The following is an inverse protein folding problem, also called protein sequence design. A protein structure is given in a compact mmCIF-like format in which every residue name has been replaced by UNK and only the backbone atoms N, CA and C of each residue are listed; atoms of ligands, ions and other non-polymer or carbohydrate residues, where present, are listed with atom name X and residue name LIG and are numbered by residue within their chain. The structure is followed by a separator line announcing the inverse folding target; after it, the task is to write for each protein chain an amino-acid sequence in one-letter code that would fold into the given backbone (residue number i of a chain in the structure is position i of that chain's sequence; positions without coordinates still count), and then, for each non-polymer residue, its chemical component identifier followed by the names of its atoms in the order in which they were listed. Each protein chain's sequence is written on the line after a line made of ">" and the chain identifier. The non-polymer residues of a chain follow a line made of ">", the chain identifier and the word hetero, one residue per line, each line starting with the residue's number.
data_IF_638800866291
#
_entry.id   IF_638800866291
#
_cell.length_a   1.000
_cell.length_b   1.000
_cell.length_c   1.000
_cell.angle_alpha   90.00
_cell.angle_beta   90.00
_cell.angle_gamma   90.00
#
_symmetry.space_group_name_H-M   'P 1'
#
loop_
_entity.id
_entity.type
_entity.pdbx_description
1 polymer ?
#
# COMPACT_ATOMS: atom_id res chain seq x y z
N UNK A 1 12.74 -11.43 19.41
CA UNK A 1 13.25 -11.13 17.60
C UNK A 1 13.10 -9.99 17.01
N UNK A 2 13.66 -8.99 17.56
CA UNK A 2 13.42 -7.38 16.79
C UNK A 2 14.82 -7.25 15.84
N UNK A 3 14.08 -7.44 14.61
CA UNK A 3 14.43 -7.35 13.33
C UNK A 3 14.21 -5.91 13.13
N UNK A 4 15.70 -4.77 13.12
CA UNK A 4 16.05 -3.65 12.78
C UNK A 4 15.48 -3.78 11.01
N UNK A 5 13.97 -3.26 10.83
CA UNK A 5 13.83 -3.17 9.95
C UNK A 5 14.12 -1.68 9.11
N UNK A 6 15.62 -2.04 7.97
CA UNK A 6 15.72 -0.99 7.84
C UNK A 6 15.27 0.26 7.34
N UNK A 7 15.44 1.06 7.98
CA UNK A 7 14.68 2.68 7.75
C UNK A 7 14.46 3.20 6.41
N UNK A 8 13.30 3.05 6.00
CA UNK A 8 13.50 3.20 4.01
C UNK A 8 13.41 4.83 4.02
N UNK A 9 14.15 4.74 3.65
CA UNK A 9 14.44 6.57 2.96
C UNK A 9 13.16 7.28 2.18
N UNK A 10 13.09 7.88 2.49
CA UNK A 10 11.55 8.62 1.75
C UNK A 10 12.19 9.62 1.01
N UNK A 11 13.09 10.13 0.83
CA UNK A 11 13.35 10.73 -0.54
C UNK A 11 14.15 10.63 -1.62
N UNK A 12 14.49 9.13 -1.42
CA UNK A 12 15.11 8.53 -3.03
C UNK A 12 13.28 7.70 -3.54
N UNK A 13 12.59 7.77 -3.13
CA UNK A 13 11.24 7.11 -3.49
C UNK A 13 10.11 7.95 -3.92
N UNK A 14 10.23 8.15 -5.28
CA UNK A 14 8.50 8.87 -5.91
C UNK A 14 7.26 8.34 -5.43
N UNK A 15 7.23 8.98 -4.21
CA UNK A 15 5.75 8.64 -3.05
C UNK A 15 4.46 9.27 -3.74
N UNK A 16 3.18 8.67 -3.76
CA UNK A 16 1.95 9.40 -4.29
C UNK A 16 1.42 9.23 -2.76
N UNK A 17 0.63 10.63 -2.67
CA UNK A 17 -0.02 10.81 -1.53
C UNK A 17 -1.50 10.05 -1.91
N UNK A 18 -2.66 9.85 -1.15
CA UNK A 18 -3.84 9.47 -1.81
C UNK A 18 -4.40 9.60 -0.45
N UNK A 19 -5.92 10.11 -0.72
CA UNK A 19 -6.41 10.35 0.67
C UNK A 19 -7.70 9.11 0.56
N UNK A 20 -7.62 8.69 2.00
CA UNK A 20 -8.93 7.72 2.25
C UNK A 20 -9.88 8.26 2.84
N UNK A 21 -9.75 9.19 3.45
CA UNK A 21 -11.41 9.90 4.29
C UNK A 21 -10.70 10.90 5.26
N UNK A 22 -12.10 12.22 4.65
CA UNK A 22 -12.18 13.15 5.88
C UNK A 22 -13.14 12.95 6.69
N UNK A 23 -12.84 13.87 8.20
CA UNK A 23 -13.97 13.95 9.16
C UNK A 23 -13.17 15.29 9.59
N UNK A 24 -14.39 15.70 10.21
CA UNK A 24 -14.89 17.20 10.53
C UNK A 24 -15.40 16.39 12.12
N UNK A 25 -14.58 17.31 12.92
CA UNK A 25 -14.31 16.67 14.67
C UNK A 25 -14.35 17.82 14.84
N UNK A 26 -15.17 17.77 16.31
CA UNK A 26 -15.69 19.19 17.20
C UNK A 26 -15.47 18.74 18.75
N UNK A 27 -14.58 20.11 19.05
CA UNK A 27 -14.79 19.88 20.55
C UNK A 27 -15.71 21.16 21.19
N UNK A 28 -16.42 20.84 22.12
CA UNK A 28 -17.78 22.06 22.65
C UNK A 28 -16.72 22.67 23.71
N UNK A 29 -16.90 24.28 23.93
CA UNK A 29 -16.77 24.91 24.38
C UNK A 29 -17.90 26.02 25.02
N UNK A 30 -17.55 26.33 26.20
CA UNK A 30 -18.70 27.56 26.80
C UNK A 30 -19.45 28.34 25.93
N UNK A 31 -18.37 29.01 24.74
CA UNK A 31 -19.29 30.05 23.30
C UNK A 31 -19.57 29.19 22.65
N UNK A 32 -19.55 27.72 22.32
CA UNK A 32 -19.62 27.19 20.82
C UNK A 32 -18.49 25.80 20.50
N UNK A 33 -18.56 25.93 18.95
CA UNK A 33 -17.59 24.39 19.05
C UNK A 33 -16.38 24.43 17.97
N UNK A 34 -15.61 24.37 18.54
CA UNK A 34 -14.21 24.55 17.77
C UNK A 34 -13.95 23.18 17.09
N UNK A 35 -13.99 23.68 15.35
CA UNK A 35 -13.85 22.62 14.38
C UNK A 35 -12.49 22.49 13.86
N UNK A 36 -11.87 20.80 13.78
CA UNK A 36 -10.98 20.55 13.36
C UNK A 36 -10.89 19.70 12.03
N UNK A 37 -10.41 19.29 11.05
CA UNK A 37 -10.34 18.26 10.11
C UNK A 37 -9.10 17.59 10.41
N UNK A 38 -9.73 15.70 10.28
CA UNK A 38 -9.14 15.14 11.05
C UNK A 38 -8.69 14.29 9.09
N UNK A 39 -7.26 13.84 8.64
CA UNK A 39 -7.44 12.96 7.29
C UNK A 39 -6.88 12.14 7.71
N UNK A 40 -7.23 11.01 7.06
CA UNK A 40 -6.40 9.34 6.71
C UNK A 40 -5.85 9.24 5.42
N UNK A 41 -4.76 9.29 5.24
CA UNK A 41 -3.91 9.51 3.97
C UNK A 41 -3.04 8.24 3.93
N UNK A 42 -3.11 7.68 2.62
CA UNK A 42 -1.89 6.91 2.34
C UNK A 42 -1.00 6.92 1.46
N UNK A 43 0.28 7.00 1.79
CA UNK A 43 1.64 7.18 0.78
C UNK A 43 2.18 6.11 0.34
N UNK A 44 2.49 6.15 -1.35
CA UNK A 44 3.17 4.94 -1.37
C UNK A 44 3.54 4.97 -3.19
N UNK A 45 4.65 4.03 -3.60
CA UNK A 45 5.30 3.85 -4.20
C UNK A 45 4.95 3.51 -6.29
N UNK A 46 3.76 2.37 -5.57
CA UNK A 46 3.46 1.09 -6.50
C UNK A 46 4.43 0.43 -6.92
N UNK A 47 5.73 0.38 -6.31
CA UNK A 47 6.52 -0.82 -6.05
C UNK A 47 6.68 -1.56 -5.22
N UNK A 48 6.42 -1.26 -4.23
CA UNK A 48 6.06 -2.39 -2.61
C UNK A 48 6.20 -1.19 -1.29
N UNK A 49 6.60 0.07 -1.42
CA UNK A 49 6.19 0.35 -0.08
C UNK A 49 5.18 1.06 0.36
N UNK A 50 4.62 1.23 0.93
CA UNK A 50 2.98 1.29 1.59
C UNK A 50 3.15 2.11 2.73
N UNK A 51 2.55 2.98 3.53
CA UNK A 51 2.51 4.28 4.31
C UNK A 51 1.16 4.50 4.95
N UNK A 52 0.85 4.75 6.09
CA UNK A 52 -0.61 5.51 6.03
C UNK A 52 -0.28 6.36 7.50
N UNK A 53 -0.66 7.65 6.89
CA UNK A 53 -0.85 8.75 8.46
C UNK A 53 -1.63 9.11 8.89
N UNK A 54 -1.89 9.77 9.83
CA UNK A 54 -3.43 10.80 10.08
C UNK A 54 -2.64 12.04 10.32
N UNK A 55 -3.00 13.25 9.70
CA UNK A 55 -2.93 14.38 10.28
C UNK A 55 -4.38 15.16 10.39
N UNK A 56 -4.28 16.15 11.45
CA UNK A 56 -5.42 16.71 12.24
C UNK A 56 -4.99 18.56 12.03
N UNK A 57 -6.22 19.05 11.59
CA UNK A 57 -5.88 20.96 11.36
C UNK A 57 -7.00 21.26 11.85
N UNK A 58 -6.87 22.70 11.50
CA UNK A 58 -8.01 23.81 11.54
C UNK A 58 -8.51 23.78 9.94
N UNK A 59 -7.81 23.53 8.95
CA UNK A 59 -8.37 23.43 7.56
C UNK A 59 -7.90 21.93 6.73
N UNK A 60 -8.85 21.69 5.53
CA UNK A 60 -8.63 20.56 5.13
C UNK A 60 -7.58 19.83 4.15
N UNK A 61 -6.28 21.22 3.69
CA UNK A 61 -5.18 20.96 2.61
C UNK A 61 -4.49 20.76 3.59
N UNK A 62 -4.35 21.81 4.82
CA UNK A 62 -3.21 21.57 5.63
C UNK A 62 -2.75 19.78 6.60
N UNK A 63 -4.32 19.42 6.62
CA UNK A 63 -4.71 18.39 7.06
C UNK A 63 -4.09 16.99 6.39
N UNK A 64 -4.18 16.99 5.37
CA UNK A 64 -3.97 16.19 4.44
C UNK A 64 -2.46 16.04 4.57
N UNK A 65 -1.63 17.60 4.28
CA UNK A 65 -0.47 17.57 4.02
C UNK A 65 0.29 16.85 5.47
N UNK A 66 -0.15 16.82 6.69
CA UNK A 66 -0.11 16.59 7.81
C UNK A 66 0.52 15.11 7.62
N UNK A 67 -1.07 14.55 7.37
CA UNK A 67 -1.11 13.19 7.03
C UNK A 67 0.00 12.42 6.29
N UNK A 68 0.15 12.56 5.03
CA UNK A 68 1.19 12.68 4.13
C UNK A 68 2.56 12.55 4.80
N UNK A 69 2.61 13.46 5.46
CA UNK A 69 4.17 13.71 6.11
C UNK A 69 4.50 12.63 7.42
N UNK A 70 3.70 12.12 7.74
CA UNK A 70 3.24 11.00 8.77
C UNK A 70 3.15 9.79 8.35
N UNK A 71 2.53 9.65 6.79
CA UNK A 71 2.85 7.90 6.25
C UNK A 71 3.90 8.21 5.91
N UNK A 72 4.58 9.07 5.07
CA UNK A 72 6.57 8.92 4.80
C UNK A 72 7.11 8.37 6.00
N UNK A 73 6.57 8.64 7.18
CA UNK A 73 7.40 8.00 8.63
C UNK A 73 7.34 6.56 8.55
N UNK A 74 6.09 5.98 8.30
CA UNK A 74 5.78 4.57 8.48
C UNK A 74 5.60 3.74 7.49
N UNK A 75 6.57 3.89 6.55
CA UNK A 75 6.66 2.89 5.21
C UNK A 75 7.17 1.26 5.95
N UNK A 76 6.48 0.73 5.20
CA UNK A 76 6.51 -0.65 5.13
C UNK A 76 7.16 -1.24 3.87
N UNK A 77 7.82 -1.99 3.90
CA UNK A 77 8.27 -3.06 2.50
C UNK A 77 6.99 -4.26 2.41
N UNK A 78 6.81 -4.90 1.28
CA UNK A 78 5.41 -5.46 1.05
C UNK A 78 6.08 -6.88 0.07
N UNK A 79 6.03 -7.87 0.82
CA UNK A 79 5.99 -8.73 0.36
C UNK A 79 5.37 -8.87 -1.42
N UNK A 80 5.53 -9.17 -2.38
CA UNK A 80 4.62 -9.24 -3.58
C UNK A 80 5.18 -10.48 -4.35
N UNK A 81 4.12 -11.18 -5.01
CA UNK A 81 4.52 -12.34 -6.30
C UNK A 81 3.93 -11.96 -7.32
N UNK A 82 4.32 -10.94 -8.55
CA UNK A 82 4.26 -10.68 -9.77
C UNK A 82 2.83 -9.09 -9.14
N UNK A 83 1.75 -9.39 -9.87
CA UNK A 83 0.72 -8.48 -9.63
C UNK A 83 -0.17 -8.98 -8.68
N UNK A 84 0.33 -10.27 -7.55
CA UNK A 84 -0.05 -10.56 -6.22
C UNK A 84 0.18 -10.41 -5.35
N UNK A 85 -0.58 -10.92 -4.14
CA UNK A 85 0.08 -11.08 -2.98
C UNK A 85 0.77 -12.84 -2.81
N UNK A 86 1.37 -13.34 -1.84
CA UNK A 86 2.25 -14.69 -1.89
C UNK A 86 1.19 -15.79 -1.56
N UNK A 87 0.29 -15.15 -0.48
CA UNK A 87 -0.14 -16.74 0.32
C UNK A 87 -1.71 -15.50 0.76
N UNK A 88 -2.65 -16.18 1.42
CA UNK A 88 -4.06 -15.73 1.97
C UNK A 88 -3.71 -16.18 3.74
N UNK A 89 -3.74 -14.77 3.98
CA UNK A 89 -3.53 -14.02 5.06
C UNK A 89 -5.31 -13.24 5.82
N UNK A 90 -5.27 -13.71 7.48
CA UNK A 90 -6.30 -13.02 7.94
C UNK A 90 -5.64 -12.73 8.64
N UNK A 91 -6.21 -11.48 8.93
CA UNK A 91 -5.33 -10.17 10.26
C UNK A 91 -6.30 -9.48 10.79
N UNK A 92 -6.65 -9.33 12.44
CA UNK A 92 -7.22 -8.76 12.92
C UNK A 92 -6.56 -7.36 14.23
N UNK A 93 -6.71 -6.14 13.78
CA UNK A 93 -6.18 -5.03 14.57
C UNK A 93 -7.54 -4.28 15.26
N UNK A 94 -7.35 -4.05 16.45
CA UNK A 94 -8.47 -3.59 17.34
C UNK A 94 -9.79 -4.72 16.91
N UNK A 95 -10.83 -3.73 16.26
CA UNK A 95 -12.50 -4.40 15.79
C UNK A 95 -12.45 -4.95 14.90
N UNK A 96 -11.66 -4.12 14.31
CA UNK A 96 -11.26 -4.66 12.45
C UNK A 96 -10.71 -5.86 12.19
N UNK A 97 -10.93 -7.04 11.35
CA UNK A 97 -10.77 -7.69 10.87
C UNK A 97 -10.91 -8.19 9.01
N UNK A 98 -9.64 -8.21 8.57
CA UNK A 98 -9.95 -8.44 7.09
C UNK A 98 -9.30 -9.67 6.76
N UNK A 99 -9.67 -10.00 5.70
CA UNK A 99 -8.85 -11.51 4.70
C UNK A 99 -8.43 -10.86 3.53
N UNK A 100 -7.23 -10.73 3.48
CA UNK A 100 -6.58 -11.18 1.89
C UNK A 100 -6.16 -11.96 0.91
N UNK A 101 -6.89 -12.38 0.15
CA UNK A 101 -6.86 -13.93 -0.80
C UNK A 101 -6.07 -13.25 -2.24
N UNK A 102 -4.90 -14.23 -2.43
CA UNK A 102 -4.57 -13.84 -4.09
C UNK A 102 -5.61 -14.14 -4.90
N UNK A 103 -5.32 -13.74 -6.04
CA UNK A 103 -6.30 -13.58 -6.91
C UNK A 103 -5.51 -13.82 -8.50
N UNK A 104 -5.93 -14.29 -9.71
CA UNK A 104 -5.24 -15.19 -10.71
C UNK A 104 -5.30 -13.35 -11.29
N UNK A 105 -4.50 -13.02 -12.33
CA UNK A 105 -3.75 -11.70 -12.89
C UNK A 105 -5.13 -11.60 -14.11
N UNK A 106 -5.41 -10.18 -14.13
CA UNK A 106 -6.90 -9.74 -14.85
C UNK A 106 -8.34 -9.78 -14.00
N UNK A 107 -7.72 -10.11 -12.59
CA UNK A 107 -9.50 -9.97 -11.68
C UNK A 107 -9.15 -8.80 -10.96
N UNK A 108 -8.45 -7.67 -10.84
CA UNK A 108 -8.26 -6.47 -10.52
C UNK A 108 -8.63 -6.90 -8.73
N UNK A 109 -8.49 -5.34 -8.21
CA UNK A 109 -8.48 -4.93 -6.74
C UNK A 109 -9.89 -5.14 -6.56
N UNK A 110 -10.45 -6.13 -5.74
CA UNK A 110 -11.77 -6.11 -5.23
C UNK A 110 -11.81 -6.00 -4.00
N UNK A 111 -11.91 -4.66 -3.75
CA UNK A 111 -11.45 -4.21 -1.96
C UNK A 111 -12.56 -3.29 -1.62
N UNK A 112 -12.95 -3.47 -0.07
CA UNK A 112 -13.64 -1.63 0.29
C UNK A 112 -12.63 -0.90 0.13
N UNK A 113 -13.25 0.45 0.18
CA UNK A 113 -12.54 1.42 -0.02
C UNK A 113 -11.60 1.88 0.63
N UNK A 114 -11.27 1.51 1.58
CA UNK A 114 -10.16 2.10 2.78
C UNK A 114 -8.46 0.79 2.33
N UNK A 115 -9.42 -0.40 2.10
CA UNK A 115 -8.69 -1.40 1.39
C UNK A 115 -7.61 -0.90 0.15
N UNK A 116 -8.83 -1.07 -0.63
CA UNK A 116 -8.32 -0.56 -1.68
C UNK A 116 -7.44 0.16 -2.20
N UNK A 117 -7.42 1.74 -1.45
CA UNK A 117 -6.33 2.95 -1.29
C UNK A 117 -5.24 2.31 -0.72
N UNK A 118 -5.13 1.10 0.05
CA UNK A 118 -3.78 0.88 0.32
C UNK A 118 -3.18 -0.16 -0.29
N UNK A 119 -4.22 -1.07 -0.87
CA UNK A 119 -3.49 -2.06 -2.08
C UNK A 119 -3.12 -1.44 -3.44
N UNK A 120 -3.78 -0.56 -4.22
CA UNK A 120 -3.45 0.57 -5.61
C UNK A 120 -1.73 1.10 -4.88
N UNK A 121 -1.71 1.87 -3.64
CA UNK A 121 -0.78 2.68 -3.24
C UNK A 121 0.29 1.50 -3.22
N UNK A 122 0.23 0.83 -2.79
CA UNK A 122 1.06 -0.76 -2.58
C UNK A 122 1.45 -0.96 -3.96
N UNK A 123 1.03 -0.81 -5.28
CA UNK A 123 0.91 -1.55 -6.23
C UNK A 123 0.42 -3.07 -6.83
N UNK A 124 -0.25 -3.23 -5.76
CA UNK A 124 -1.11 -4.60 -6.30
C UNK A 124 -2.52 -4.31 -6.85
N UNK A 125 -2.03 -5.43 -7.78
CA UNK A 125 -3.18 -4.92 -9.54
C UNK A 125 -4.44 -6.34 -8.90
N UNK A 126 -3.83 -7.56 -8.33
CA UNK A 126 -5.14 -8.49 -8.60
C UNK A 126 -5.20 -9.11 -6.98
N UNK A 127 -5.89 -9.01 -6.57
CA UNK A 127 -6.66 -9.38 -4.96
C UNK A 127 -8.12 -9.47 -4.88
N UNK A 128 -8.11 -10.50 -3.98
CA UNK A 128 -9.69 -10.59 -3.68
C UNK A 128 -9.82 -10.35 -2.09
N UNK A 129 -10.92 -9.25 -1.49
CA UNK A 129 -10.38 -8.69 0.24
C UNK A 129 -11.76 -9.31 0.50
N UNK A 130 -12.16 -9.17 1.71
CA UNK A 130 -13.06 -8.92 2.71
C UNK A 130 -12.79 -8.51 4.08
N UNK A 131 -13.53 -7.68 4.74
CA UNK A 131 -13.61 -7.06 5.68
C UNK A 131 -14.83 -7.91 6.35
N UNK A 132 -14.23 -8.61 7.63
CA UNK A 132 -15.36 -9.90 8.49
C UNK A 132 -15.64 -8.96 9.62
N UNK A 133 -14.95 -7.78 9.63
CA UNK A 133 -15.45 -7.09 11.51
C UNK A 133 -15.55 -5.79 11.17
N UNK A 134 -15.41 -5.20 12.23
CA UNK A 134 -15.61 -3.68 12.49
C UNK A 134 -15.34 -2.60 10.68
N UNK A 135 -16.52 -2.03 10.13
CA UNK A 135 -16.33 -0.99 8.81
C UNK A 135 -15.77 -0.03 9.26
N UNK A 136 -15.27 0.40 10.18
CA UNK A 136 -14.25 1.60 10.65
C UNK A 136 -12.58 1.70 9.92
N UNK A 137 -12.77 3.33 8.70
CA UNK A 137 -11.83 2.82 8.13
C UNK A 137 -10.36 2.97 8.10
N UNK A 138 -10.32 3.76 9.71
CA UNK A 138 -8.70 3.84 10.49
C UNK A 138 -8.75 2.48 10.57
N UNK A 139 -9.16 1.52 11.40
CA UNK A 139 -8.88 0.53 11.85
C UNK A 139 -9.14 -0.93 10.99
N UNK A 140 -9.43 -0.66 9.55
CA UNK A 140 -9.48 -1.81 8.45
C UNK A 140 -7.76 -1.22 7.97
N UNK A 141 -7.85 0.57 7.28
CA UNK A 141 -6.55 0.25 7.06
C UNK A 141 -4.99 -0.04 7.61
N UNK A 142 -4.87 0.11 9.07
CA UNK A 142 -3.89 -0.77 9.71
C UNK A 142 -4.19 -1.88 10.11
N UNK A 143 -5.24 -2.21 9.87
CA UNK A 143 -5.64 -4.05 9.82
C UNK A 143 -4.47 -4.40 8.20
N UNK A 144 -5.12 -3.93 7.57
CA UNK A 144 -4.60 -4.06 5.94
C UNK A 144 -3.14 -3.92 5.82
N UNK A 145 -2.65 -2.45 6.36
CA UNK A 145 -0.83 -2.28 7.11
C UNK A 145 -0.46 -3.36 7.71
N UNK A 146 -0.91 -4.36 8.84
CA UNK A 146 -1.08 -5.01 9.68
C UNK A 146 -0.14 -6.49 8.85
N UNK A 147 -1.82 -7.16 7.85
CA UNK A 147 -1.66 -8.04 7.08
C UNK A 147 -0.26 -7.39 6.14
N UNK A 148 -0.36 -7.24 5.41
CA UNK A 148 0.78 -6.95 4.33
C UNK A 148 2.24 -6.83 5.39
N UNK A 149 2.60 -6.26 6.32
CA UNK A 149 3.76 -6.60 7.04
C UNK A 149 3.86 -7.84 7.30
N UNK A 150 2.99 -8.60 7.21
CA UNK A 150 3.19 -10.05 7.49
C UNK A 150 3.45 -10.97 6.96
N UNK A 151 3.10 -11.01 5.49
CA UNK A 151 3.90 -11.18 4.41
C UNK A 151 4.96 -12.04 4.38
N UNK A 152 5.18 -12.49 3.69
CA UNK A 152 6.63 -13.20 3.81
C UNK A 152 6.83 -14.08 1.98
N UNK A 153 8.11 -13.72 1.54
CA UNK A 153 7.87 -14.64 0.20
C UNK A 153 8.59 -16.03 0.83
N UNK A 154 8.10 -16.87 0.15
CA UNK A 154 7.85 -18.46 0.13
C UNK A 154 9.16 -18.69 -0.29
N UNK A 155 9.67 -18.01 -1.21
CA UNK A 155 11.01 -18.58 -2.21
C UNK A 155 12.40 -18.50 -0.55
N UNK A 156 12.35 -17.36 0.03
CA UNK A 156 13.28 -16.61 1.11
C UNK A 156 12.87 -17.00 2.39
N UNK A 157 11.48 -17.62 2.76
CA UNK A 157 11.05 -18.54 4.03
C UNK A 157 11.58 -19.78 4.24
N UNK A 158 11.80 -20.66 2.61
CA UNK A 158 11.65 -21.63 2.58
C UNK A 158 13.78 -22.12 2.97
N UNK A 159 13.98 -21.33 2.04
CA UNK A 159 15.81 -21.17 2.27
C UNK A 159 15.94 -20.98 3.62
N UNK A 160 15.55 -19.87 4.24
CA UNK A 160 15.54 -19.62 5.47
C UNK A 160 15.79 -20.90 6.69
N UNK A 161 14.75 -21.68 5.90
CA UNK A 161 14.48 -22.56 6.84
C UNK A 161 15.69 -24.16 6.62
N UNK A 162 15.72 -24.17 5.31
CA UNK A 162 16.44 -25.38 4.74
C UNK A 162 18.19 -24.67 4.75
N UNK A 163 18.50 -23.64 5.32
CA UNK A 163 19.76 -23.17 5.20
C UNK A 163 20.76 -23.33 3.94
N UNK A 164 19.68 -23.19 2.59
CA UNK A 164 20.03 -23.53 1.62
C UNK A 164 20.00 -21.34 0.72
N UNK A 165 21.41 -21.10 -0.20
CA UNK A 165 21.39 -20.14 -0.09
C UNK A 165 20.58 -20.07 -1.21
N UNK A 166 19.66 -18.49 -1.39
CA UNK A 166 19.03 -18.31 -2.64
C UNK A 166 19.69 -17.30 -3.90
N UNK A 167 19.98 -17.91 -5.24
CA UNK A 167 20.20 -16.48 -5.93
C UNK A 167 19.29 -16.06 -6.19
N UNK A 168 19.55 -14.45 -5.95
CA UNK A 168 18.32 -13.45 -6.34
C UNK A 168 18.40 -13.60 -8.13
N UNK A 169 17.03 -13.51 -8.53
CA UNK A 169 16.45 -13.73 -9.81
C UNK A 169 16.17 -12.40 -10.01
N UNK A 170 16.37 -11.21 -9.75
CA UNK A 170 16.08 -10.02 -10.47
C UNK A 170 16.33 -9.73 -11.71
N UNK A 171 16.76 -10.22 -12.33
CA UNK A 171 16.49 -10.18 -14.15
C UNK A 171 15.56 -10.86 -14.97
N UNK A 172 14.20 -10.99 -14.87
CA UNK A 172 13.35 -11.07 -15.88
C UNK A 172 12.12 -10.68 -15.77
N UNK A 173 12.45 -9.29 -16.43
CA UNK A 173 11.00 -8.64 -16.43
C UNK A 173 11.99 -7.41 -17.06
N UNK A 174 12.61 -7.00 -18.19
CA UNK A 174 12.65 -5.96 -19.11
C UNK A 174 12.90 -6.84 -20.30
N UNK A 175 11.36 -7.44 -20.66
CA UNK A 175 10.99 -7.51 -22.09
C UNK A 175 11.30 -5.76 -23.21
N UNK A 176 12.32 -5.52 -23.61
CA UNK A 176 12.55 -4.65 -24.73
C UNK A 176 11.00 -4.52 -25.59
N UNK A 177 10.49 -3.63 -25.55
CA UNK A 177 9.26 -3.49 -26.74
C UNK A 177 9.87 -3.53 -27.89
N UNK A 178 9.69 -4.09 -29.00
CA UNK A 178 10.21 -4.60 -30.62
C UNK A 178 10.24 -2.67 -31.15
N UNK A 179 11.28 -2.58 -31.42
CA UNK A 179 11.28 -1.36 -32.23
C UNK A 179 10.33 -1.02 -33.51
N UNK A 180 9.40 -0.16 -33.19
CA UNK A 180 8.94 0.60 -34.65
C UNK A 180 9.84 0.21 -35.94
N UNK A 181 9.05 -0.83 -36.70
CA UNK A 181 9.51 -0.78 -38.02
C UNK A 181 9.67 0.96 -38.83
N UNK A 182 10.96 1.47 -38.87
CA UNK A 182 11.46 2.57 -39.46
C UNK A 182 10.47 2.72 -40.80
N UNK A 183 9.96 3.58 -41.52
CA UNK A 183 9.51 4.67 -42.30
C UNK A 183 10.74 3.55 -43.81
N UNK A 184 9.61 3.34 -44.48
CA UNK A 184 9.97 3.02 -45.36
C UNK A 184 9.56 4.12 -46.43
N UNK A 185 10.37 5.34 -46.77
CA UNK A 185 10.72 5.97 -47.73
C UNK A 185 11.65 4.94 -48.71
N UNK A 186 10.88 4.78 -49.71
CA UNK A 186 12.12 4.72 -51.32
C UNK A 186 10.80 4.52 -52.58
N UNK A 187 11.11 5.08 -53.52
CA UNK A 187 10.39 4.86 -55.32
C UNK A 187 8.75 5.28 -54.87
N UNK A 188 8.24 6.25 -55.80
CA UNK A 188 8.54 6.79 -57.39
C UNK A 188 8.17 6.04 -58.26
N UNK A 189 7.08 6.79 -58.88
CA UNK A 189 6.57 6.07 -60.05
C UNK A 189 4.85 7.19 -59.92
#
# INVERSE_FOLDING_TARGET
>A
MEQKRSRIDPTELTLNDKLIYINRVAKVMKGGKRLRFSALVVTGDGVGHVGIGIGKANEVPVAISQGGSRAKKSLIEVARAGSTIPHAIRTKFGAAEVLLKPAAPGTGVIAGSAMRAVLEACGIKDILTKSLGSSNRINVARATLLALSQLKNPREEVARRKGIAIKPESARAEAPASPAPETLEAAGG
#
